data_IF_534769559336
#
_entry.id   IF_534769559336
#
_cell.length_a   1.000
_cell.length_b   1.000
_cell.length_c   1.000
_cell.angle_alpha   90.00
_cell.angle_beta   90.00
_cell.angle_gamma   90.00
#
_symmetry.space_group_name_H-M   'P 1'
#
loop_
_entity.id
_entity.type
_entity.pdbx_description
1 polymer ?
#
# COMPACT_ATOMS: atom_id res chain seq x y z
N UNK A 1 7.44 -14.04 7.86
CA UNK A 1 6.60 -13.85 6.51
C UNK A 1 7.61 -13.41 5.97
N UNK A 2 7.70 -13.83 4.41
CA UNK A 2 8.52 -13.36 3.08
C UNK A 2 7.89 -12.39 2.85
N UNK A 3 8.50 -11.06 1.99
CA UNK A 3 7.95 -10.16 1.06
C UNK A 3 7.67 -10.89 -0.04
N UNK A 4 6.69 -10.72 -0.31
CA UNK A 4 5.83 -11.07 -1.85
C UNK A 4 5.01 -9.92 -2.62
N UNK A 5 4.37 -9.70 -3.83
CA UNK A 5 3.90 -9.52 -5.10
C UNK A 5 2.52 -10.25 -4.26
N UNK A 6 1.26 -9.55 -5.13
CA UNK A 6 -0.47 -9.57 -5.36
C UNK A 6 -0.29 -8.38 -6.27
N UNK A 7 -1.43 -9.20 -7.03
CA UNK A 7 -2.50 -8.61 -8.24
C UNK A 7 -3.32 -7.91 -7.29
N UNK A 8 -3.92 -6.69 -8.17
CA UNK A 8 -4.62 -5.70 -7.62
C UNK A 8 -6.19 -6.42 -7.07
N UNK A 9 -6.39 -7.35 -8.36
CA UNK A 9 -8.24 -7.87 -7.79
C UNK A 9 -8.07 -8.72 -6.32
N UNK A 10 -6.61 -9.50 -6.91
CA UNK A 10 -6.48 -10.21 -5.42
C UNK A 10 -6.29 -9.33 -4.02
N UNK A 11 -5.87 -8.24 -4.64
CA UNK A 11 -5.60 -7.36 -2.84
C UNK A 11 -6.85 -6.70 -2.73
N UNK A 12 -7.88 -6.33 -4.23
CA UNK A 12 -9.23 -6.22 -3.29
C UNK A 12 -10.06 -7.15 -2.17
N UNK A 13 -9.31 -8.60 -2.58
CA UNK A 13 -10.68 -9.75 -1.96
C UNK A 13 -9.40 -9.32 -0.40
N UNK A 14 -8.14 -9.64 0.03
CA UNK A 14 -7.59 -9.19 0.83
C UNK A 14 -7.99 -8.19 1.35
N UNK A 15 -8.16 -7.22 1.46
CA UNK A 15 -8.91 -5.77 1.54
C UNK A 15 -10.10 -6.08 2.71
N UNK A 16 -10.95 -6.70 1.69
CA UNK A 16 -12.21 -7.06 2.41
C UNK A 16 -11.97 -7.96 3.59
N UNK A 17 -11.34 -8.92 3.52
CA UNK A 17 -10.91 -9.25 4.58
C UNK A 17 -9.80 -8.91 5.34
N UNK A 18 -9.40 -7.38 5.88
CA UNK A 18 -8.17 -7.21 6.34
C UNK A 18 -8.47 -7.60 7.72
N UNK A 19 -7.23 -7.70 8.30
CA UNK A 19 -7.46 -8.66 9.94
C UNK A 19 -6.57 -7.36 11.09
N UNK A 20 -6.87 -7.39 11.90
CA UNK A 20 -6.30 -6.10 13.28
C UNK A 20 -4.61 -6.78 13.41
N UNK A 21 -4.00 -5.07 13.31
CA UNK A 21 -2.76 -5.30 12.74
C UNK A 21 -1.98 -5.43 11.47
N UNK A 22 -3.37 -5.80 10.70
CA UNK A 22 -2.65 -5.90 9.00
C UNK A 22 -2.80 -4.00 8.88
N UNK A 23 -2.12 -3.37 7.79
CA UNK A 23 -2.23 -1.85 7.21
C UNK A 23 -2.18 -2.03 5.82
N UNK A 24 -2.93 -0.72 5.17
CA UNK A 24 -2.67 -0.87 3.68
C UNK A 24 -1.95 0.23 3.77
N UNK A 25 -0.84 0.29 2.62
CA UNK A 25 -0.10 1.29 2.76
C UNK A 25 -0.31 2.21 1.65
N UNK A 26 -0.50 3.63 1.23
CA UNK A 26 -0.88 4.55 0.21
C UNK A 26 0.60 5.29 0.17
N UNK A 27 1.42 5.05 -1.01
CA UNK A 27 2.78 5.96 -0.86
C UNK A 27 2.48 7.00 -2.25
N UNK A 28 1.11 7.04 -2.61
CA UNK A 28 0.76 8.78 -3.22
C UNK A 28 1.12 9.65 -2.38
N UNK A 29 1.12 10.95 -3.29
CA UNK A 29 1.16 12.21 -3.13
C UNK A 29 0.07 12.86 -1.99
N UNK A 30 -0.27 13.14 -0.82
CA UNK A 30 -1.07 13.36 0.14
C UNK A 30 -2.21 14.20 -0.68
N UNK A 31 -2.23 14.92 -2.05
CA UNK A 31 -3.10 15.23 -3.02
C UNK A 31 -3.76 14.73 -3.71
N UNK A 32 -2.99 13.46 -3.84
CA UNK A 32 -4.29 12.44 -4.68
C UNK A 32 -5.05 11.40 -3.55
N UNK A 33 -3.82 11.44 -2.68
CA UNK A 33 -4.68 10.73 -1.13
C UNK A 33 -6.13 11.17 -1.06
N UNK A 34 -6.20 12.88 -0.69
CA UNK A 34 -7.06 13.22 -0.28
C UNK A 34 -8.32 13.40 -2.10
N UNK A 35 -7.89 13.43 -2.92
CA UNK A 35 -8.91 12.85 -3.96
C UNK A 35 -9.64 11.60 -3.88
N UNK A 36 -9.18 10.72 -3.65
CA UNK A 36 -10.11 9.71 -3.26
C UNK A 36 -9.10 8.40 -2.78
N UNK A 37 -9.28 7.94 -1.77
CA UNK A 37 -8.49 6.39 -0.97
C UNK A 37 -9.03 5.25 -0.55
N UNK A 38 -8.26 4.05 -0.24
CA UNK A 38 -8.90 2.98 0.05
C UNK A 38 -9.62 3.04 1.47
N UNK A 39 -10.37 2.70 2.10
CA UNK A 39 -10.94 2.84 3.41
C UNK A 39 -9.54 2.49 4.44
N UNK A 40 -8.99 3.37 5.35
CA UNK A 40 -8.56 2.69 6.12
C UNK A 40 -7.00 2.86 6.23
N UNK A 41 -6.48 2.86 4.63
CA UNK A 41 -5.64 3.30 4.11
C UNK A 41 -4.78 4.60 4.90
N UNK A 42 -3.18 4.10 5.30
CA UNK A 42 -2.51 4.88 5.66
C UNK A 42 -1.61 5.71 4.63
N UNK A 43 -1.38 7.12 4.49
CA UNK A 43 -1.02 7.42 3.79
C UNK A 43 0.88 7.96 4.12
N UNK A 44 1.61 7.71 3.69
CA UNK A 44 2.99 8.13 3.74
C UNK A 44 3.62 8.15 2.22
N UNK A 45 3.76 9.19 1.72
CA UNK A 45 4.19 9.61 0.49
C UNK A 45 5.56 9.02 0.38
N UNK A 46 6.11 8.54 -1.01
CA UNK A 46 7.48 7.77 -1.03
C UNK A 46 8.12 8.41 -0.48
N UNK A 47 8.61 10.05 -0.53
CA UNK A 47 10.17 10.76 -0.73
C UNK A 47 10.03 10.74 1.00
N UNK A 48 9.25 10.59 2.14
CA UNK A 48 9.00 10.24 3.11
C UNK A 48 9.31 9.18 3.73
N UNK A 49 8.91 7.85 3.02
CA UNK A 49 9.32 6.91 3.64
C UNK A 49 10.67 6.21 4.50
N UNK A 50 11.86 6.89 3.65
CA UNK A 50 13.42 6.53 4.42
C UNK A 50 13.13 7.35 5.80
N UNK A 51 12.32 8.24 6.10
CA UNK A 51 12.60 8.49 7.76
C UNK A 51 11.26 8.48 8.07
N UNK A 52 10.40 7.61 7.76
CA UNK A 52 8.69 7.39 8.48
C UNK A 52 8.72 5.91 8.36
N UNK A 53 9.50 4.84 8.06
CA UNK A 53 9.85 3.68 8.38
C UNK A 53 9.23 2.89 9.52
N UNK A 54 9.87 3.75 10.59
CA UNK A 54 9.43 3.07 12.02
C UNK A 54 8.10 3.39 12.50
N UNK A 55 7.39 4.13 12.00
CA UNK A 55 6.06 3.86 12.07
C UNK A 55 5.08 3.22 11.51
N UNK A 56 5.65 2.11 10.67
CA UNK A 56 5.45 0.59 9.75
C UNK A 56 5.80 -0.65 10.77
N UNK A 57 6.48 -0.68 11.77
CA UNK A 57 7.50 -1.56 12.61
C UNK A 57 6.40 -2.31 13.36
N UNK A 58 5.03 -1.54 13.72
CA UNK A 58 4.63 -2.67 14.81
C UNK A 58 2.89 -3.46 14.15
N UNK A 59 2.77 -3.18 12.85
CA UNK A 59 2.22 -3.84 11.45
C UNK A 59 2.34 -5.28 11.37
N UNK A 60 1.64 -5.89 11.55
CA UNK A 60 1.64 -7.29 11.33
C UNK A 60 1.69 -8.37 9.50
N UNK A 61 1.38 -6.76 9.11
CA UNK A 61 1.61 -7.30 7.54
C UNK A 61 0.74 -6.03 6.71
N UNK A 62 2.02 -5.22 5.66
CA UNK A 62 1.76 -3.93 5.32
C UNK A 62 1.51 -4.48 3.73
N UNK A 63 0.17 -3.81 3.37
CA UNK A 63 0.07 -4.03 2.00
C UNK A 63 0.27 -2.78 1.30
N UNK A 64 1.27 -2.39 0.65
CA UNK A 64 1.46 -1.65 -0.51
C UNK A 64 1.43 -1.11 -1.91
N UNK A 65 0.64 -0.04 -2.31
CA UNK A 65 -0.06 0.40 -3.53
C UNK A 65 0.20 1.91 -3.82
N UNK A 66 -0.02 2.45 -4.99
CA UNK A 66 0.32 3.57 -5.55
C UNK A 66 -0.51 4.01 -6.44
N UNK A 67 -0.49 4.32 -7.44
CA UNK A 67 -1.80 4.99 -8.69
C UNK A 67 -1.63 3.66 -10.03
N UNK A 68 -0.06 3.02 -10.18
CA UNK A 68 0.21 2.34 -11.41
C UNK A 68 0.77 1.62 -10.99
N UNK A 69 1.62 1.10 -9.54
CA UNK A 69 2.32 0.29 -9.42
C UNK A 69 4.13 0.56 -9.68
N UNK A 70 4.37 1.57 -10.04
CA UNK A 70 5.87 2.23 -10.00
C UNK A 70 6.57 2.26 -8.66
N UNK A 71 5.35 3.69 -7.90
CA UNK A 71 5.81 3.85 -6.66
C UNK A 71 5.63 2.83 -5.54
N UNK A 72 5.21 1.60 -5.93
CA UNK A 72 4.61 0.97 -4.94
C UNK A 72 5.62 0.09 -4.74
N UNK A 73 6.38 -0.17 -6.30
CA UNK A 73 8.11 -1.18 -6.39
C UNK A 73 9.12 -0.54 -5.67
N UNK A 74 9.02 1.00 -6.08
CA UNK A 74 10.38 1.68 -5.32
C UNK A 74 10.09 1.57 -3.33
N UNK A 75 8.90 1.91 -2.93
CA UNK A 75 8.82 1.34 -1.48
C UNK A 75 8.65 0.14 -0.79
N UNK A 76 8.37 -0.87 -1.52
CA UNK A 76 8.89 -2.13 -1.63
C UNK A 76 10.20 -2.17 -1.58
N UNK A 77 11.14 -1.83 -2.12
CA UNK A 77 12.30 -2.23 -2.45
C UNK A 77 13.28 -1.18 -1.23
N UNK A 78 12.80 0.06 -0.81
CA UNK A 78 12.74 0.93 0.22
C UNK A 78 12.88 0.00 2.26
N UNK A 79 11.98 -0.56 1.71
CA UNK A 79 11.21 -1.11 2.95
C UNK A 79 11.98 -2.27 3.45
N UNK A 80 11.88 -3.25 2.36
CA UNK A 80 13.08 -4.43 2.69
C UNK A 80 14.26 -3.94 2.47
N UNK A 81 14.50 -2.81 2.19
CA UNK A 81 15.94 -2.37 2.36
C UNK A 81 16.22 -2.41 4.10
N UNK A 82 15.41 -1.68 4.37
CA UNK A 82 15.03 -1.53 6.14
C UNK A 82 14.50 -2.40 7.33
N UNK A 83 14.45 -3.53 6.56
CA UNK A 83 14.61 -4.95 6.83
C UNK A 83 13.35 -5.28 7.75
N UNK A 84 11.94 -5.01 6.72
CA UNK A 84 10.87 -5.10 7.03
C UNK A 84 10.42 -6.65 6.52
N UNK A 85 10.32 -7.47 7.01
CA UNK A 85 9.74 -9.00 6.45
C UNK A 85 8.15 -9.16 6.38
N UNK A 86 7.18 -8.26 6.10
CA UNK A 86 6.05 -8.53 6.03
C UNK A 86 5.22 -7.72 5.03
N UNK A 87 5.82 -7.29 3.99
CA UNK A 87 5.10 -6.74 2.94
C UNK A 87 4.78 -7.26 1.46
N UNK A 88 3.90 -6.86 1.40
CA UNK A 88 2.79 -6.96 0.23
C UNK A 88 2.66 -6.19 -0.81
N UNK A 89 3.47 -6.05 -1.76
CA UNK A 89 3.45 -4.75 -2.82
C UNK A 89 2.36 -5.31 -3.57
N UNK A 90 1.55 -4.63 -3.83
CA UNK A 90 0.67 -4.12 -5.17
C UNK A 90 1.40 -3.83 -6.84
N UNK A 91 1.71 -4.42 -7.39
CA UNK A 91 3.07 -3.86 -8.65
C UNK A 91 2.07 -4.17 -9.85
N UNK A 92 1.26 -4.42 -10.23
CA UNK A 92 0.77 -4.59 -11.35
C UNK A 92 -0.16 -3.59 -12.07
N UNK A 93 -0.77 -2.80 -10.89
CA UNK A 93 -1.77 -1.73 -10.81
C UNK A 93 -1.91 -0.79 -9.93
N UNK A 94 -2.68 -0.21 -9.72
CA UNK A 94 -2.92 0.72 -8.28
C UNK A 94 -4.54 1.38 -8.06
N UNK A 95 -4.47 2.41 -7.89
CA UNK A 95 -5.64 2.99 -7.64
C UNK A 95 -6.82 3.62 -8.76
N UNK A 96 -5.85 3.78 -10.21
CA UNK A 96 -6.61 3.88 -11.35
C UNK A 96 -7.08 2.70 -11.93
N UNK A 97 -6.89 1.69 -11.63
CA UNK A 97 -7.54 0.30 -12.17
C UNK A 97 -8.41 0.04 -11.03
N UNK A 98 -8.23 0.44 -9.78
CA UNK A 98 -9.16 0.22 -8.35
C UNK A 98 -9.96 1.22 -8.68
N UNK A 99 -9.99 2.59 -9.03
CA UNK A 99 -11.14 2.92 -9.55
C UNK A 99 -12.28 2.85 -10.87
N UNK A 100 -11.63 2.72 -11.40
CA UNK A 100 -11.67 1.58 -12.75
C UNK A 100 -12.93 0.45 -13.01
N UNK A 101 -12.38 -0.20 -11.57
CA UNK A 101 -13.33 -1.80 -11.61
C UNK A 101 -14.45 -1.64 -10.58
N UNK A 102 -14.81 0.00 -10.20
CA UNK A 102 -16.06 -0.19 -9.64
C UNK A 102 -15.65 -0.18 -8.28
N UNK A 103 -14.18 -0.64 -7.63
CA UNK A 103 -14.57 -1.04 -6.05
C UNK A 103 -14.52 0.73 -5.04
N UNK A 104 -14.59 0.29 -3.96
CA UNK A 104 -14.90 1.50 -3.04
C UNK A 104 -13.89 2.63 -3.09
N UNK A 105 -14.20 3.72 -3.00
CA UNK A 105 -13.52 5.03 -2.65
C UNK A 105 -14.19 5.65 -1.45
N UNK A 106 -12.92 6.19 -0.44
CA UNK A 106 -13.23 7.30 0.64
C UNK A 106 -12.52 8.40 0.30
N UNK A 107 -12.97 9.80 0.39
CA UNK A 107 -12.69 11.32 0.06
C UNK A 107 -12.45 11.60 1.80
#
# INVERSE_FOLDING_TARGET
MSNTTMKLHDFFQAHKALKQGEIILDVRNPDEFAQGHIHGALNIPLPELPQRHGELKSYQRIYIHCKRGGRAKTAFGILEGAGLANLVCVDDAGMDLWVESGYPVQH
#
